data_IF_850969549579
#
_entry.id   IF_850969549579
#
_cell.length_a   1.000
_cell.length_b   1.000
_cell.length_c   1.000
_cell.angle_alpha   90.00
_cell.angle_beta   90.00
_cell.angle_gamma   90.00
#
_symmetry.space_group_name_H-M   'P 1'
#
loop_
_entity.id
_entity.type
_entity.pdbx_description
1 polymer ?
#
# COMPACT_ATOMS: atom_id res chain seq x y z
N UNK A 1 16.30 -7.42 -62.11
CA UNK A 1 16.61 -6.31 -62.12
C UNK A 1 16.88 -6.14 -60.58
N UNK A 2 18.25 -6.22 -59.79
CA UNK A 2 18.69 -5.96 -58.42
C UNK A 2 18.88 -4.82 -58.02
N UNK A 3 18.44 -4.31 -57.12
CA UNK A 3 18.85 -3.54 -56.00
C UNK A 3 19.22 -3.56 -54.91
N UNK A 4 20.29 -3.17 -54.82
CA UNK A 4 21.59 -2.41 -54.21
C UNK A 4 21.01 -1.72 -52.98
N UNK A 5 20.69 -1.75 -51.93
CA UNK A 5 20.25 -0.58 -50.47
C UNK A 5 21.83 -0.19 -50.21
N UNK A 6 22.49 0.84 -50.00
CA UNK A 6 23.29 1.13 -49.46
C UNK A 6 22.94 1.64 -48.08
N UNK A 7 23.76 1.09 -46.86
CA UNK A 7 23.47 1.26 -45.86
C UNK A 7 24.42 2.11 -45.57
N UNK A 8 24.24 3.53 -45.34
CA UNK A 8 24.64 4.82 -44.83
C UNK A 8 24.69 4.84 -42.99
N UNK A 9 25.75 4.23 -42.43
CA UNK A 9 26.05 4.40 -41.15
C UNK A 9 26.55 5.84 -40.81
N UNK A 10 25.42 6.58 -40.18
CA UNK A 10 26.20 7.98 -39.27
C UNK A 10 26.89 7.60 -38.24
N UNK A 11 28.25 7.05 -37.55
CA UNK A 11 28.48 7.17 -36.59
C UNK A 11 28.90 8.93 -35.85
N UNK A 12 28.23 8.92 -35.12
CA UNK A 12 28.19 10.22 -33.99
C UNK A 12 29.36 10.15 -32.97
N UNK A 13 30.89 10.75 -33.57
CA UNK A 13 31.72 10.88 -32.74
C UNK A 13 31.29 12.00 -31.68
N UNK A 14 31.28 12.02 -30.78
CA UNK A 14 31.15 13.25 -29.69
C UNK A 14 32.19 13.36 -28.59
N UNK A 15 33.12 14.51 -29.39
CA UNK A 15 34.25 15.13 -28.83
C UNK A 15 33.62 15.38 -27.24
N UNK A 16 34.34 14.86 -26.07
CA UNK A 16 34.26 15.61 -24.91
C UNK A 16 35.23 16.65 -24.77
N UNK A 17 34.79 18.23 -24.70
CA UNK A 17 35.48 19.06 -24.77
C UNK A 17 35.50 19.32 -22.79
N UNK A 18 36.08 18.97 -22.06
CA UNK A 18 36.50 19.39 -20.87
C UNK A 18 37.63 21.25 -21.04
N UNK A 19 35.80 22.00 -20.48
CA UNK A 19 36.94 23.25 -20.34
C UNK A 19 36.62 23.67 -18.37
N UNK A 20 37.58 23.56 -17.70
CA UNK A 20 38.11 23.90 -16.61
C UNK A 20 38.26 25.64 -16.86
N UNK A 21 37.53 26.22 -15.69
CA UNK A 21 37.30 27.68 -15.57
C UNK A 21 37.33 27.94 -14.22
N UNK A 22 38.42 28.14 -13.46
CA UNK A 22 38.46 28.87 -11.85
C UNK A 22 38.69 30.51 -12.35
N UNK A 23 39.15 31.11 -11.12
CA UNK A 23 38.92 32.56 -10.62
C UNK A 23 37.47 32.90 -10.78
N UNK A 24 37.49 33.89 -9.34
CA UNK A 24 38.31 34.58 -8.32
C UNK A 24 37.60 35.61 -7.88
N UNK A 25 37.71 35.96 -6.70
CA UNK A 25 36.90 36.77 -6.20
C UNK A 25 36.83 38.45 -6.85
N UNK A 26 36.07 39.29 -6.34
CA UNK A 26 36.85 40.89 -6.10
C UNK A 26 35.29 40.92 -5.36
N UNK A 27 35.07 41.70 -4.06
CA UNK A 27 34.22 42.78 -3.33
C UNK A 27 34.08 44.08 -4.47
N UNK A 28 32.64 44.23 -4.46
CA UNK A 28 32.44 46.11 -4.08
C UNK A 28 31.17 46.63 -3.82
N UNK A 29 31.06 47.25 -2.85
CA UNK A 29 30.46 47.64 -1.59
C UNK A 29 28.74 48.80 -2.17
N UNK A 30 28.08 49.51 -1.39
CA UNK A 30 27.11 50.16 -1.68
C UNK A 30 25.68 49.79 -1.49
N UNK A 31 24.60 50.46 -1.33
CA UNK A 31 24.04 51.21 -0.30
C UNK A 31 22.92 50.66 0.45
N UNK A 32 22.26 50.28 1.68
CA UNK A 32 21.51 50.85 2.53
C UNK A 32 20.07 51.37 1.40
N UNK A 33 19.21 50.77 1.94
CA UNK A 33 17.75 51.44 2.69
C UNK A 33 16.69 50.50 2.94
N UNK A 34 16.70 50.81 4.13
CA UNK A 34 16.24 50.25 5.59
C UNK A 34 14.78 50.39 6.02
N UNK A 35 13.86 50.31 5.68
CA UNK A 35 12.45 50.43 6.43
C UNK A 35 12.26 49.46 7.59
N UNK A 36 11.95 50.04 8.78
CA UNK A 36 11.79 49.26 10.32
C UNK A 36 10.71 49.15 10.51
N UNK A 37 10.28 48.17 11.08
CA UNK A 37 9.45 48.11 11.94
C UNK A 37 9.67 46.67 12.99
N UNK A 38 10.16 47.07 13.90
CA UNK A 38 10.44 46.28 14.99
C UNK A 38 9.92 46.59 16.27
N UNK A 39 9.65 45.53 17.01
CA UNK A 39 8.67 45.67 18.43
C UNK A 39 7.77 45.45 18.51
N UNK A 40 7.14 44.49 19.39
CA UNK A 40 7.39 44.13 20.81
C UNK A 40 7.11 42.78 21.59
N UNK A 41 8.09 41.96 22.04
CA UNK A 41 7.50 40.83 22.97
C UNK A 41 6.50 41.51 24.14
N UNK A 42 5.08 40.79 24.52
CA UNK A 42 4.76 40.50 25.20
C UNK A 42 4.46 39.17 25.42
N UNK A 43 4.90 38.31 26.78
CA UNK A 43 4.61 37.46 27.09
C UNK A 43 3.19 37.21 27.32
N UNK A 44 2.34 36.39 26.84
CA UNK A 44 1.37 35.59 27.90
C UNK A 44 0.99 34.09 27.00
N UNK A 45 1.86 33.24 27.96
CA UNK A 45 1.55 31.57 28.32
C UNK A 45 -0.10 31.85 28.23
N UNK A 46 -0.53 31.06 26.84
CA UNK A 46 -1.60 29.74 27.02
C UNK A 46 -0.70 28.91 26.02
N UNK A 47 0.02 28.26 26.38
CA UNK A 47 0.02 26.75 25.79
C UNK A 47 -0.92 25.84 26.04
N UNK A 48 -1.98 26.02 25.54
CA UNK A 48 -2.86 24.80 25.67
C UNK A 48 -2.27 23.41 25.09
N UNK A 49 -1.45 22.91 26.46
CA UNK A 49 -0.80 21.63 26.17
C UNK A 49 -1.97 20.68 26.28
N UNK A 50 -3.01 20.50 25.70
CA UNK A 50 -3.81 19.25 25.50
C UNK A 50 -2.89 18.07 24.56
N UNK A 51 -1.94 17.80 24.62
CA UNK A 51 -0.63 16.58 24.74
C UNK A 51 -2.03 15.41 25.58
N UNK A 52 -3.09 15.14 25.09
CA UNK A 52 -3.41 13.70 25.63
C UNK A 52 -2.34 12.71 25.35
N UNK A 53 -1.36 12.67 26.25
CA UNK A 53 -1.16 11.71 26.25
C UNK A 53 -1.95 10.02 26.56
N UNK A 54 -2.51 9.86 25.62
CA UNK A 54 -2.89 9.00 24.91
C UNK A 54 -2.40 7.68 25.57
N UNK A 55 -2.59 6.65 26.56
CA UNK A 55 -2.05 5.92 26.97
C UNK A 55 -2.31 5.01 26.11
N UNK A 56 -0.75 4.28 25.43
CA UNK A 56 -0.59 3.60 24.50
C UNK A 56 -1.17 2.25 24.55
N UNK A 57 -2.02 1.75 24.28
CA UNK A 57 -3.40 0.96 24.37
C UNK A 57 -2.42 -0.67 23.92
N UNK A 58 -1.73 -0.94 25.35
CA UNK A 58 -1.05 -2.53 25.03
C UNK A 58 -1.87 -3.63 24.40
N UNK A 59 -2.97 -3.62 24.73
CA UNK A 59 -3.82 -4.64 24.52
C UNK A 59 -5.12 -3.83 23.80
N UNK A 60 -4.89 -4.71 22.25
CA UNK A 60 -6.33 -4.54 21.44
C UNK A 60 -6.10 -5.40 20.51
N UNK A 61 -7.73 -5.30 19.76
CA UNK A 61 -7.90 -6.49 18.85
C UNK A 61 -7.87 -5.53 17.64
N UNK A 62 -7.93 -6.26 16.57
CA UNK A 62 -7.55 -5.16 15.09
C UNK A 62 -8.04 -6.52 13.98
N UNK A 63 -8.70 -5.69 13.09
CA UNK A 63 -8.85 -6.69 11.69
C UNK A 63 -8.12 -6.72 10.79
N UNK A 64 -7.85 -7.62 9.89
CA UNK A 64 -6.95 -7.87 8.79
C UNK A 64 -7.66 -8.27 7.25
N UNK A 65 -8.17 -7.88 6.28
CA UNK A 65 -9.18 -8.78 5.63
C UNK A 65 -8.40 -8.05 4.44
N UNK A 66 -8.78 -8.88 2.90
CA UNK A 66 -8.77 -8.82 1.66
C UNK A 66 -9.87 -8.46 0.76
N UNK A 67 -9.80 -8.38 -0.52
CA UNK A 67 -10.75 -8.81 -1.67
C UNK A 67 -12.26 -8.31 -1.16
N UNK A 68 -12.47 -7.21 -0.83
CA UNK A 68 -14.28 -6.88 -0.73
C UNK A 68 -14.65 -7.13 -2.53
N UNK A 69 -13.64 -6.90 -3.55
CA UNK A 69 -14.32 -6.63 -4.66
C UNK A 69 -15.56 -6.98 -4.83
N UNK A 70 -16.14 -5.11 -4.57
CA UNK A 70 -17.36 -4.84 -5.05
C UNK A 70 -17.89 -5.25 -6.47
N UNK A 71 -18.58 -6.26 -5.98
CA UNK A 71 -19.85 -6.88 -7.41
C UNK A 71 -19.09 -7.95 -7.71
N UNK A 72 -17.62 -8.67 -6.94
CA UNK A 72 -17.40 -10.08 -7.04
C UNK A 72 -18.25 -11.82 -6.21
N UNK A 73 -18.78 -12.24 -7.23
CA UNK A 73 -19.67 -13.38 -6.57
C UNK A 73 -18.72 -14.78 -6.36
N UNK A 74 -19.38 -15.32 -6.51
CA UNK A 74 -18.51 -16.94 -6.35
C UNK A 74 -18.52 -17.37 -8.07
N UNK A 75 -19.72 -16.84 -8.35
CA UNK A 75 -20.44 -17.10 -9.73
C UNK A 75 -20.71 -15.23 -10.62
N UNK A 76 -20.65 -15.89 -12.30
CA UNK A 76 -21.32 -14.88 -13.16
C UNK A 76 -20.21 -14.10 -13.20
N UNK A 77 -20.19 -12.50 -13.99
CA UNK A 77 -19.41 -11.91 -14.27
C UNK A 77 -19.17 -11.01 -13.05
N UNK A 78 -18.24 -10.87 -12.49
CA UNK A 78 -17.99 -9.97 -11.55
C UNK A 78 -18.22 -8.32 -12.03
N UNK A 79 -18.00 -8.02 -12.87
CA UNK A 79 -18.18 -6.56 -13.22
C UNK A 79 -19.68 -6.20 -13.16
N UNK A 80 -20.45 -6.60 -13.19
CA UNK A 80 -21.72 -7.15 -13.64
C UNK A 80 -22.41 -6.39 -12.54
N UNK A 81 -23.60 -5.54 -12.59
CA UNK A 81 -24.49 -4.63 -12.20
C UNK A 81 -25.52 -5.48 -11.31
N UNK A 82 -25.53 -6.46 -12.53
CA UNK A 82 -26.94 -7.67 -11.94
C UNK A 82 -26.34 -8.43 -10.64
N UNK A 83 -25.07 -8.38 -10.39
CA UNK A 83 -24.21 -8.52 -8.75
C UNK A 83 -24.62 -7.83 -8.00
N UNK A 84 -24.97 -6.10 -8.07
CA UNK A 84 -25.07 -5.29 -6.98
C UNK A 84 -25.86 -5.93 -5.86
N UNK A 85 -27.35 -5.81 -5.97
CA UNK A 85 -28.13 -5.99 -5.20
C UNK A 85 -27.51 -7.38 -4.17
N UNK A 86 -27.03 -8.51 -4.62
CA UNK A 86 -26.86 -9.94 -3.99
C UNK A 86 -25.34 -9.31 -3.09
N UNK A 87 -24.27 -8.67 -3.83
CA UNK A 87 -23.51 -8.45 -3.28
C UNK A 87 -23.06 -7.58 -2.02
N UNK A 88 -24.21 -6.51 -2.01
CA UNK A 88 -24.33 -5.90 -1.06
C UNK A 88 -24.97 -6.31 0.23
N UNK A 89 -26.11 -7.11 -0.04
CA UNK A 89 -27.14 -8.11 0.67
C UNK A 89 -25.63 -9.23 1.40
N UNK A 90 -24.87 -10.07 0.97
CA UNK A 90 -24.07 -10.59 1.91
C UNK A 90 -22.78 -10.09 1.96
N UNK A 91 -22.48 -9.00 1.75
CA UNK A 91 -20.90 -8.45 2.42
C UNK A 91 -21.71 -7.69 3.73
N UNK A 92 -23.07 -6.94 3.88
CA UNK A 92 -23.63 -6.95 4.73
C UNK A 92 -23.78 -7.80 6.04
N UNK A 93 -23.44 -9.09 5.93
CA UNK A 93 -23.95 -9.95 6.72
C UNK A 93 -22.19 -10.33 7.01
N UNK A 94 -21.18 -10.03 6.20
CA UNK A 94 -19.69 -10.21 6.59
C UNK A 94 -19.63 -9.07 7.48
N UNK A 95 -20.05 -7.83 7.38
CA UNK A 95 -19.70 -6.36 8.19
C UNK A 95 -20.29 -6.61 9.31
N UNK A 96 -21.42 -7.16 9.20
CA UNK A 96 -22.37 -7.57 10.63
C UNK A 96 -21.22 -8.18 11.84
N UNK A 97 -20.65 -9.32 11.02
CA UNK A 97 -19.72 -10.24 11.88
C UNK A 97 -18.41 -9.46 12.64
N UNK A 98 -18.04 -8.70 11.58
CA UNK A 98 -16.93 -7.55 12.16
C UNK A 98 -17.38 -6.83 12.71
N UNK A 99 -18.16 -5.81 12.58
CA UNK A 99 -18.72 -5.20 13.69
C UNK A 99 -18.45 -6.24 14.91
N UNK A 100 -18.98 -7.25 15.27
CA UNK A 100 -19.34 -7.51 16.39
C UNK A 100 -18.25 -7.56 17.30
N UNK A 101 -17.01 -7.70 16.79
CA UNK A 101 -15.42 -7.95 17.48
C UNK A 101 -14.93 -6.97 18.09
N UNK A 102 -16.16 -5.64 17.73
CA UNK A 102 -15.42 -4.26 18.22
C UNK A 102 -13.38 -4.09 18.31
N UNK A 103 -13.29 -4.63 17.02
CA UNK A 103 -11.51 -4.10 16.58
C UNK A 103 -11.45 -2.29 16.68
N UNK A 104 -10.24 -2.16 17.42
CA UNK A 104 -9.95 -0.96 17.47
C UNK A 104 -9.63 -0.19 16.04
N UNK A 105 -9.35 -1.01 14.72
CA UNK A 105 -9.51 -0.73 13.43
C UNK A 105 -9.34 -1.86 12.50
N UNK A 106 -9.52 -1.65 11.45
CA UNK A 106 -9.61 -2.62 10.17
C UNK A 106 -8.54 -2.23 9.28
N UNK A 107 -7.78 -3.23 8.66
CA UNK A 107 -6.90 -3.01 7.41
C UNK A 107 -7.55 -3.86 6.15
N UNK A 108 -7.45 -3.28 5.49
CA UNK A 108 -8.04 -4.04 3.59
C UNK A 108 -6.86 -4.05 2.85
N UNK A 109 -6.20 -5.76 2.42
CA UNK A 109 -5.21 -5.27 1.99
C UNK A 109 -5.53 -5.51 0.25
N UNK A 110 -6.04 -4.70 -0.41
CA UNK A 110 -6.27 -4.23 -1.32
C UNK A 110 -7.40 -4.64 -2.23
N UNK A 111 -7.83 -4.48 -3.39
CA UNK A 111 -8.56 -5.53 -4.44
C UNK A 111 -10.09 -4.83 -3.40
N UNK A 112 -10.05 -3.61 -3.14
CA UNK A 112 -11.25 -2.97 -3.07
C UNK A 112 -12.31 -2.71 -3.94
N UNK A 113 -11.98 -2.25 -5.29
CA UNK A 113 -13.05 -2.67 -6.37
C UNK A 113 -12.65 -4.25 -6.89
N UNK A 114 -13.86 -4.68 -7.79
CA UNK A 114 -13.06 -5.18 -9.05
C UNK A 114 -12.35 -4.54 -10.00
N UNK A 115 -12.38 -3.44 -10.60
CA UNK A 115 -12.16 -2.78 -11.39
C UNK A 115 -11.61 -1.46 -11.81
N UNK A 116 -11.40 -0.60 -10.35
CA UNK A 116 -11.29 0.49 -10.47
C UNK A 116 -12.31 1.66 -10.37
N UNK A 117 -13.21 0.75 -10.11
CA UNK A 117 -14.96 1.44 -10.70
C UNK A 117 -15.18 2.36 -10.01
N UNK A 118 -15.46 3.93 -10.09
CA UNK A 118 -16.05 4.73 -8.65
C UNK A 118 -17.07 4.53 -7.89
N UNK A 119 -18.50 3.56 -8.70
CA UNK A 119 -19.28 3.18 -8.05
C UNK A 119 -19.32 1.80 -7.11
N UNK A 120 -18.19 0.77 -7.69
CA UNK A 120 -17.68 0.07 -6.96
C UNK A 120 -16.96 0.05 -5.70
N UNK A 121 -16.24 1.15 -5.97
CA UNK A 121 -15.59 1.68 -4.47
C UNK A 121 -16.55 2.49 -3.80
N UNK A 122 -17.57 3.26 -3.96
CA UNK A 122 -18.46 3.72 -3.35
C UNK A 122 -19.25 2.52 -2.33
N UNK A 123 -19.56 1.72 -2.89
CA UNK A 123 -20.20 0.43 -2.54
C UNK A 123 -19.84 -0.68 -1.75
N UNK A 124 -18.35 -0.72 -1.54
CA UNK A 124 -17.52 -1.13 -0.38
C UNK A 124 -17.35 -0.51 0.49
N UNK A 125 -17.20 1.06 0.47
CA UNK A 125 -17.03 2.27 1.23
C UNK A 125 -18.22 2.35 2.09
N UNK A 126 -19.65 2.34 1.46
CA UNK A 126 -20.63 1.98 2.22
C UNK A 126 -21.10 1.04 3.36
N UNK A 127 -20.15 -0.24 2.52
CA UNK A 127 -20.31 -1.38 3.71
C UNK A 127 -19.74 -1.41 4.60
N UNK A 128 -18.57 -1.17 4.51
CA UNK A 128 -17.24 -1.36 5.30
C UNK A 128 -16.50 -0.14 5.80
N UNK A 129 -16.76 1.19 5.56
CA UNK A 129 -16.21 1.95 6.59
C UNK A 129 -16.90 2.73 7.47
N UNK A 130 -17.98 2.44 7.59
CA UNK A 130 -19.02 2.87 8.55
C UNK A 130 -19.60 1.74 9.80
N UNK A 131 -18.24 0.99 10.22
CA UNK A 131 -18.94 -0.19 11.09
C UNK A 131 -18.20 0.55 12.65
N UNK A 132 -17.94 1.58 13.05
CA UNK A 132 -17.60 1.94 13.93
C UNK A 132 -15.99 2.04 14.42
N UNK A 133 -15.41 1.35 13.74
CA UNK A 133 -13.50 1.78 13.79
C UNK A 133 -13.26 2.27 12.47
N UNK A 134 -12.08 2.84 12.57
CA UNK A 134 -11.40 3.12 11.62
C UNK A 134 -11.11 2.38 10.26
N UNK A 135 -10.93 2.44 9.27
CA UNK A 135 -10.87 1.57 7.89
C UNK A 135 -9.28 2.26 7.73
N UNK A 136 -8.23 1.02 7.16
CA UNK A 136 -7.17 1.63 6.34
C UNK A 136 -6.81 0.48 5.37
N UNK A 137 -6.71 1.42 4.47
CA UNK A 137 -6.80 0.76 2.98
C UNK A 137 -5.36 0.39 1.96
N UNK A 138 -4.96 -0.75 1.61
CA UNK A 138 -4.47 -1.06 0.81
C UNK A 138 -5.11 -0.92 -0.77
N UNK A 139 -4.36 -1.18 -1.83
CA UNK A 139 -4.56 -1.10 -3.13
C UNK A 139 -4.11 -2.37 -4.11
N UNK A 140 -4.93 -3.32 -4.43
CA UNK A 140 -4.59 -4.08 -5.01
C UNK A 140 -4.37 -3.92 -6.56
N UNK A 141 -3.98 -5.35 -7.27
CA UNK A 141 -4.04 -4.93 -8.94
C UNK A 141 -5.75 -4.95 -9.06
N UNK A 142 -6.63 -5.06 -8.85
CA UNK A 142 -7.93 -4.70 -9.90
C UNK A 142 -8.48 -3.26 -9.02
N UNK A 143 -7.42 -2.96 -8.48
CA UNK A 143 -7.71 -1.09 -7.94
C UNK A 143 -6.89 -0.06 -9.45
N UNK A 144 -5.92 -0.69 -9.69
CA UNK A 144 -4.15 0.46 -10.12
C UNK A 144 -3.58 -0.26 -11.23
N UNK A 145 -3.88 -1.74 -11.28
CA UNK A 145 -2.81 -2.10 -12.41
C UNK A 145 -3.74 -2.76 -13.31
N UNK A 146 -4.69 -3.93 -13.17
CA UNK A 146 -5.66 -4.12 -14.34
C UNK A 146 -6.25 -3.86 -14.94
N UNK A 147 -6.44 -2.64 -14.93
CA UNK A 147 -7.39 -1.35 -15.05
C UNK A 147 -6.64 -0.41 -15.84
N UNK A 148 -5.11 -0.10 -15.96
CA UNK A 148 -3.87 0.63 -16.46
C UNK A 148 -4.31 0.34 -18.04
N UNK A 149 -4.54 1.28 -18.95
CA UNK A 149 -4.58 1.53 -20.57
C UNK A 149 -6.10 1.37 -20.95
N UNK A 150 -6.96 0.89 -19.94
CA UNK A 150 -8.14 -0.24 -19.96
C UNK A 150 -9.59 0.42 -19.30
N UNK A 151 -9.05 1.21 -18.98
CA UNK A 151 -10.43 1.91 -17.69
C UNK A 151 -10.42 3.33 -18.00
N UNK A 152 -11.89 3.83 -18.50
CA UNK A 152 -12.45 5.03 -18.52
C UNK A 152 -13.74 5.70 -18.23
N UNK A 153 -13.68 6.47 -17.20
CA UNK A 153 -14.84 6.87 -16.56
C UNK A 153 -15.81 7.93 -17.05
N UNK A 154 -16.69 7.56 -18.20
CA UNK A 154 -17.39 8.37 -19.35
C UNK A 154 -18.51 9.24 -18.65
N UNK A 155 -19.03 8.60 -17.41
CA UNK A 155 -19.93 9.34 -16.45
C UNK A 155 -19.58 10.31 -15.76
N UNK A 156 -17.90 10.86 -15.85
CA UNK A 156 -17.26 11.98 -15.38
C UNK A 156 -16.71 12.50 -16.69
N UNK A 157 -16.98 12.39 -17.86
CA UNK A 157 -16.25 12.65 -19.39
C UNK A 157 -15.00 12.40 -18.84
N UNK A 158 -14.44 11.19 -18.35
CA UNK A 158 -13.16 11.08 -18.44
C UNK A 158 -12.54 10.11 -19.74
N UNK A 159 -12.39 10.24 -20.67
CA UNK A 159 -12.12 9.02 -21.27
C UNK A 159 -10.67 8.53 -21.94
N UNK A 160 -9.50 8.99 -20.71
CA UNK A 160 -8.32 8.59 -20.61
C UNK A 160 -8.47 7.35 -20.27
N UNK A 161 -7.86 6.71 -21.17
CA UNK A 161 -7.23 5.33 -20.19
C UNK A 161 -6.72 4.56 -18.62
N UNK A 162 -6.14 5.21 -18.44
CA UNK A 162 -5.84 5.39 -16.77
C UNK A 162 -7.04 6.02 -15.93
N UNK A 163 -7.76 6.06 -16.64
CA UNK A 163 -8.93 7.11 -15.57
C UNK A 163 -9.22 6.64 -14.36
N UNK A 164 -9.10 5.06 -14.65
CA UNK A 164 -9.54 4.25 -13.31
C UNK A 164 -8.39 4.30 -11.84
N UNK A 165 -7.55 3.69 -12.62
CA UNK A 165 -6.11 3.60 -12.08
C UNK A 165 -6.12 4.97 -10.91
N UNK A 166 -6.05 6.09 -11.81
CA UNK A 166 -5.62 7.36 -11.24
C UNK A 166 -6.18 7.73 -9.97
N UNK A 167 -7.92 7.43 -10.69
CA UNK A 167 -9.04 7.74 -9.47
C UNK A 167 -8.95 7.22 -8.04
N UNK A 168 -8.58 5.81 -7.87
CA UNK A 168 -7.89 5.02 -7.39
C UNK A 168 -6.71 5.56 -6.33
N UNK A 169 -5.54 6.21 -7.15
CA UNK A 169 -4.49 6.81 -6.57
C UNK A 169 -5.14 8.37 -5.82
N UNK A 170 -5.86 8.72 -6.66
CA UNK A 170 -6.32 9.93 -5.79
C UNK A 170 -6.96 10.02 -4.65
N UNK A 171 -8.25 8.85 -4.63
CA UNK A 171 -8.54 8.37 -3.54
C UNK A 171 -7.66 7.88 -2.50
N UNK A 172 -6.67 7.33 -2.74
CA UNK A 172 -5.80 6.79 -1.52
C UNK A 172 -4.64 8.21 -0.80
N UNK A 173 -4.24 8.87 -2.08
CA UNK A 173 -4.07 10.42 -1.29
C UNK A 173 -5.11 10.95 -0.56
N UNK A 174 -6.36 10.79 -0.75
CA UNK A 174 -6.94 11.48 0.08
C UNK A 174 -7.28 11.00 1.64
N UNK A 175 -7.36 9.56 1.59
CA UNK A 175 -7.33 8.81 2.81
C UNK A 175 -5.83 8.64 3.42
N UNK A 176 -4.70 8.75 2.88
CA UNK A 176 -3.78 9.34 3.59
C UNK A 176 -3.56 10.30 4.65
N UNK A 177 -4.05 11.66 3.82
CA UNK A 177 -4.74 12.89 4.04
C UNK A 177 -5.33 12.95 5.78
N UNK A 178 -6.02 11.68 5.49
CA UNK A 178 -6.75 11.62 7.10
C UNK A 178 -5.64 10.87 7.87
N UNK A 179 -5.08 10.16 7.21
CA UNK A 179 -4.79 9.04 8.46
C UNK A 179 -3.58 9.81 8.95
N UNK A 180 -2.82 10.69 8.12
CA UNK A 180 -1.95 11.58 8.65
C UNK A 180 -2.23 12.67 9.80
N UNK A 181 -3.11 12.71 10.23
CA UNK A 181 -4.35 13.98 10.85
C UNK A 181 -4.21 13.08 11.85
N UNK A 182 -4.75 11.55 12.75
CA UNK A 182 -5.09 11.31 12.91
C UNK A 182 -3.91 10.01 13.68
N UNK A 183 -3.26 9.39 12.85
CA UNK A 183 -2.20 8.27 13.15
C UNK A 183 -0.84 8.88 14.29
N UNK A 184 -0.48 7.71 14.96
CA UNK A 184 0.81 8.48 15.73
C UNK A 184 1.92 8.00 14.94
N UNK A 185 2.78 8.56 14.90
CA UNK A 185 3.98 8.51 13.75
C UNK A 185 3.82 8.29 12.63
N UNK A 186 3.07 8.72 11.66
CA UNK A 186 2.36 8.90 10.29
C UNK A 186 3.34 9.05 9.95
N UNK A 187 3.67 7.78 9.04
CA UNK A 187 5.17 7.90 7.46
C UNK A 187 4.47 7.92 6.21
N UNK A 188 4.48 8.39 5.03
CA UNK A 188 4.29 7.88 4.11
C UNK A 188 5.02 8.16 2.84
N UNK A 189 5.06 7.24 1.56
CA UNK A 189 6.21 7.36 0.40
C UNK A 189 5.35 8.01 -0.74
N UNK A 190 4.94 9.45 -0.43
CA UNK A 190 4.55 9.99 -2.12
C UNK A 190 5.05 11.79 -1.93
N UNK A 191 4.92 12.20 -2.68
CA UNK A 191 4.97 13.89 -3.34
C UNK A 191 3.72 13.67 -4.15
N UNK A 192 2.97 15.06 -3.81
CA UNK A 192 1.78 15.48 -4.74
C UNK A 192 2.22 16.63 -4.57
N UNK A 193 2.68 17.36 -6.33
CA UNK A 193 2.81 18.67 -6.69
C UNK A 193 2.38 18.96 -7.57
N UNK A 194 2.27 20.52 -7.80
CA UNK A 194 1.79 20.95 -8.85
C UNK A 194 3.04 21.84 -9.48
N UNK A 195 3.55 21.55 -10.66
CA UNK A 195 4.15 22.03 -11.81
C UNK A 195 3.23 22.95 -12.87
N UNK A 196 3.91 24.84 -12.46
CA UNK A 196 3.39 25.26 -13.20
C UNK A 196 3.66 25.46 -14.81
N UNK A 197 3.27 25.82 -15.69
CA UNK A 197 3.87 25.80 -17.08
C UNK A 197 2.98 26.98 -17.86
N UNK A 198 3.75 27.76 -18.93
CA UNK A 198 2.79 29.07 -19.75
C UNK A 198 1.11 28.41 -19.87
N UNK A 199 0.70 28.90 -19.58
CA UNK A 199 -0.98 28.32 -19.46
C UNK A 199 -1.61 27.59 -19.49
N UNK A 200 -0.44 26.29 -18.28
CA UNK A 200 -1.03 25.05 -17.76
C UNK A 200 -0.55 24.81 -16.70
N UNK A 201 -1.09 23.96 -15.79
CA UNK A 201 -0.58 23.50 -14.83
C UNK A 201 -0.78 22.02 -14.85
N UNK A 202 0.52 21.06 -14.04
CA UNK A 202 0.88 19.61 -13.94
C UNK A 202 0.59 19.49 -12.67
N UNK A 203 0.38 18.13 -12.22
CA UNK A 203 0.06 17.57 -11.26
C UNK A 203 0.60 16.86 -11.27
N UNK A 204 1.89 16.33 -10.51
CA UNK A 204 2.90 15.53 -10.15
C UNK A 204 3.08 14.45 -9.70
N UNK A 205 2.74 13.18 -8.93
CA UNK A 205 2.98 12.71 -8.17
C UNK A 205 3.29 10.88 -8.35
N UNK A 206 4.27 11.14 -7.08
CA UNK A 206 5.34 10.78 -7.44
C UNK A 206 5.71 9.70 -6.07
N UNK A 207 6.04 8.40 -5.69
CA UNK A 207 6.44 7.69 -4.74
C UNK A 207 5.83 6.31 -4.89
N UNK A 208 5.81 5.57 -3.63
CA UNK A 208 4.92 4.19 -3.90
C UNK A 208 3.53 4.03 -2.88
N UNK A 209 2.96 4.85 -2.64
CA UNK A 209 1.81 5.21 -2.05
C UNK A 209 1.54 4.88 -0.36
N UNK A 210 2.81 4.23 -0.02
CA UNK A 210 3.08 3.36 1.02
C UNK A 210 2.90 4.23 2.17
N UNK A 211 2.18 3.60 3.51
CA UNK A 211 2.05 4.78 4.70
C UNK A 211 2.37 3.82 5.58
N UNK A 212 2.67 4.35 6.77
CA UNK A 212 3.23 3.64 7.98
C UNK A 212 2.32 4.05 9.32
N UNK A 213 2.22 3.83 10.43
CA UNK A 213 1.60 4.15 11.95
C UNK A 213 2.11 2.90 12.71
N UNK A 214 2.32 3.67 13.96
CA UNK A 214 2.30 2.97 15.54
C UNK A 214 0.84 3.13 16.03
N UNK A 215 0.80 1.90 16.92
CA UNK A 215 -0.31 2.00 17.38
C UNK A 215 0.05 0.65 18.54
N UNK A 216 -0.17 1.14 19.93
CA UNK A 216 0.53 0.45 20.96
C UNK A 216 1.81 0.27 20.79
N UNK A 217 2.36 -0.87 20.86
CA UNK A 217 3.95 -1.45 20.98
C UNK A 217 4.62 -1.97 19.13
N UNK A 218 3.40 -2.41 18.44
CA UNK A 218 3.20 -2.04 17.36
C UNK A 218 3.69 -0.93 15.75
N UNK A 219 4.76 -1.59 14.95
CA UNK A 219 4.22 -0.47 13.62
C UNK A 219 3.75 -0.99 12.88
N UNK A 220 2.88 -0.48 12.11
CA UNK A 220 1.96 -1.27 11.14
C UNK A 220 2.40 -0.32 9.58
N UNK A 221 2.78 -1.58 8.60
CA UNK A 221 3.34 -1.04 7.31
C UNK A 221 2.13 -1.63 6.11
N UNK A 222 1.83 -0.31 5.44
CA UNK A 222 1.13 -1.16 4.02
C UNK A 222 1.49 -0.87 2.94
N UNK A 223 1.75 -1.53 1.88
CA UNK A 223 2.58 -1.47 0.81
C UNK A 223 1.72 -2.06 -0.58
N UNK A 224 0.65 -1.69 -0.36
CA UNK A 224 -0.62 -1.80 -1.30
C UNK A 224 -0.42 -3.10 -2.34
N UNK A 225 -0.25 -2.66 -3.76
CA UNK A 225 -0.36 -4.12 -4.45
C UNK A 225 1.06 -5.35 -4.15
N UNK A 226 2.16 -4.71 -4.28
CA UNK A 226 3.22 -5.46 -3.75
C UNK A 226 4.61 -4.23 -3.62
N UNK A 227 5.76 -4.84 -3.12
CA UNK A 227 6.80 -3.71 -2.47
C UNK A 227 7.49 -3.16 -3.79
N UNK A 228 7.30 -3.88 -4.72
CA UNK A 228 8.31 -3.68 -6.15
C UNK A 228 7.46 -3.16 -6.98
N UNK A 229 5.92 -2.73 -7.07
CA UNK A 229 5.07 -2.22 -7.96
C UNK A 229 5.15 -0.78 -8.71
N UNK A 230 5.29 -0.89 -10.08
CA UNK A 230 5.79 0.37 -10.51
C UNK A 230 4.92 0.67 -11.91
N UNK A 231 4.54 1.89 -12.17
CA UNK A 231 3.77 1.27 -13.37
C UNK A 231 3.46 3.67 -13.78
N UNK A 232 3.85 4.12 -14.66
CA UNK A 232 3.56 5.48 -14.99
C UNK A 232 2.26 5.67 -15.69
N UNK A 233 0.98 6.41 -14.89
CA UNK A 233 -0.33 6.13 -15.38
C UNK A 233 -0.20 8.25 -15.90
N UNK A 234 -1.05 8.41 -17.02
CA UNK A 234 -1.03 9.98 -17.52
C UNK A 234 -2.98 9.95 -17.79
N UNK A 235 -3.46 11.16 -17.31
CA UNK A 235 -4.34 11.74 -18.01
C UNK A 235 -4.65 13.14 -17.86
N UNK A 236 -5.13 14.33 -18.64
CA UNK A 236 -5.11 15.44 -18.83
C UNK A 236 -3.67 16.17 -18.20
N UNK A 237 -4.09 16.85 -16.86
CA UNK A 237 -2.86 17.65 -16.43
C UNK A 237 -2.67 17.09 -15.00
N UNK A 238 -2.85 15.33 -15.33
CA UNK A 238 -2.35 14.37 -13.93
C UNK A 238 -1.03 13.48 -14.89
N UNK A 239 0.02 13.66 -14.07
CA UNK A 239 0.87 12.39 -14.30
C UNK A 239 1.60 11.61 -13.27
N UNK A 240 1.10 9.99 -12.75
CA UNK A 240 1.62 9.56 -11.61
C UNK A 240 3.02 8.44 -11.92
N UNK A 241 3.66 8.54 -11.09
CA UNK A 241 4.75 7.79 -11.38
C UNK A 241 5.00 6.91 -10.14
N UNK A 242 4.36 5.66 -10.18
CA UNK A 242 4.35 4.58 -8.85
C UNK A 242 5.83 4.21 -8.69
N UNK A 243 6.56 4.06 -7.58
CA UNK A 243 7.30 3.84 -7.83
C UNK A 243 7.79 2.41 -6.27
N UNK A 244 8.94 1.31 -6.67
CA UNK A 244 9.53 0.78 -5.52
C UNK A 244 9.50 1.23 -3.98
N UNK A 245 9.22 0.43 -3.40
CA UNK A 245 8.37 1.17 -1.44
C UNK A 245 9.99 0.54 -1.20
N UNK A 246 11.20 0.01 -1.25
CA UNK A 246 12.06 -0.79 -1.13
C UNK A 246 12.97 0.14 -0.38
N UNK A 247 13.41 1.49 -0.95
CA UNK A 247 14.01 2.11 0.01
C UNK A 247 13.38 3.05 0.98
N UNK A 248 12.31 3.41 0.90
CA UNK A 248 11.36 4.05 2.08
C UNK A 248 11.18 3.08 2.61
N UNK A 249 10.84 1.46 2.96
CA UNK A 249 10.73 0.82 3.83
C UNK A 249 11.50 0.80 4.93
N UNK A 250 13.31 0.45 4.08
CA UNK A 250 13.94 0.28 5.06
C UNK A 250 14.37 1.46 5.98
N UNK A 251 14.18 2.80 5.50
CA UNK A 251 14.21 4.11 6.35
C UNK A 251 13.07 4.01 6.81
N UNK A 252 12.12 3.20 6.83
CA UNK A 252 10.88 3.12 8.05
C UNK A 252 10.63 1.88 9.03
N UNK A 253 11.31 1.32 8.87
CA UNK A 253 11.76 0.32 9.62
C UNK A 253 12.63 0.50 10.51
N UNK A 254 13.69 1.28 10.09
CA UNK A 254 14.74 1.67 10.80
C UNK A 254 14.29 2.68 11.46
N UNK A 255 13.45 3.74 11.43
CA UNK A 255 13.18 4.13 12.35
C UNK A 255 11.75 3.61 13.51
N UNK A 256 11.52 2.82 13.12
CA UNK A 256 10.32 1.47 14.10
C UNK A 256 11.67 1.23 15.09
N UNK A 257 12.32 0.60 14.46
CA UNK A 257 13.50 -0.08 15.21
C UNK A 257 13.90 0.75 16.59
N UNK A 258 14.27 2.07 16.21
CA UNK A 258 15.05 3.14 16.96
C UNK A 258 14.04 3.24 17.90
N UNK A 259 12.48 3.08 17.73
CA UNK A 259 11.55 3.52 18.74
C UNK A 259 11.06 2.16 19.39
N UNK A 260 11.81 1.05 19.22
CA UNK A 260 11.63 -0.28 19.71
C UNK A 260 10.40 -0.67 19.52
N UNK A 261 9.56 -0.27 18.30
CA UNK A 261 8.70 -1.53 18.20
C UNK A 261 8.64 -2.87 17.09
N UNK A 262 8.12 -3.84 17.37
CA UNK A 262 7.54 -4.87 16.77
C UNK A 262 7.25 -4.87 15.18
N UNK A 263 7.01 -4.89 13.79
CA UNK A 263 6.75 -4.50 12.70
C UNK A 263 5.55 -5.75 12.23
N UNK A 264 4.52 -5.32 11.63
CA UNK A 264 3.20 -6.17 10.93
C UNK A 264 3.51 -5.10 9.25
N UNK A 265 3.64 -6.32 8.21
CA UNK A 265 3.62 -5.68 7.20
C UNK A 265 2.32 -6.17 6.64
N UNK A 266 1.28 -5.12 5.48
CA UNK A 266 0.65 -5.56 4.82
C UNK A 266 1.22 -5.22 3.59
N UNK A 267 0.50 -6.32 2.36
CA UNK A 267 0.75 -5.61 0.94
C UNK A 267 -0.56 -6.62 0.43
N UNK A 268 -0.91 -6.71 -0.47
CA UNK A 268 -1.82 -7.26 -1.45
C UNK A 268 -1.68 -8.54 -2.08
N UNK A 269 -0.62 -8.45 -3.25
CA UNK A 269 -0.18 -9.99 -3.81
C UNK A 269 1.42 -10.82 -3.19
N UNK A 270 1.23 -11.68 -2.58
CA UNK A 270 2.23 -12.52 -2.46
C UNK A 270 1.93 -13.93 -2.78
N UNK A 271 1.63 -14.07 -4.08
CA UNK A 271 0.88 -14.96 -4.30
C UNK A 271 2.80 -15.84 -4.88
N UNK A 272 2.61 -16.98 -4.92
CA UNK A 272 3.59 -17.78 -4.85
C UNK A 272 3.95 -17.92 -7.15
N UNK A 273 5.29 -17.79 -6.86
CA UNK A 273 5.50 -18.12 -8.98
C UNK A 273 4.63 -19.02 -9.42
N UNK A 274 3.59 -19.07 -10.40
CA UNK A 274 3.62 -19.99 -11.46
C UNK A 274 3.99 -19.43 -12.55
N UNK A 275 4.12 -20.08 -13.31
CA UNK A 275 4.41 -19.60 -15.52
C UNK A 275 3.39 -19.32 -15.75
N UNK A 276 2.77 -18.18 -14.91
CA UNK A 276 1.57 -17.55 -15.81
C UNK A 276 1.36 -15.98 -15.80
N UNK A 277 0.70 -15.09 -15.97
CA UNK A 277 0.62 -13.51 -16.43
C UNK A 277 0.04 -13.09 -14.91
N UNK A 278 -0.34 -13.85 -14.14
CA UNK A 278 -0.55 -13.49 -12.85
C UNK A 278 0.15 -13.50 -11.45
N UNK A 279 1.59 -14.10 -11.93
CA UNK A 279 2.58 -13.77 -10.82
C UNK A 279 3.24 -12.99 -10.93
N UNK A 280 2.94 -11.51 -10.12
CA UNK A 280 3.51 -10.46 -10.51
C UNK A 280 4.64 -10.23 -9.52
N UNK A 281 4.70 -10.32 -8.13
CA UNK A 281 5.60 -9.99 -6.92
C UNK A 281 6.59 -11.38 -6.82
N UNK A 282 6.85 -12.15 -6.60
CA UNK A 282 7.37 -13.76 -6.64
C UNK A 282 7.55 -14.04 -7.82
N UNK A 283 8.11 -13.39 -8.72
CA UNK A 283 8.62 -13.70 -10.20
C UNK A 283 9.85 -13.88 -10.52
N UNK A 284 10.73 -14.57 -11.06
CA UNK A 284 11.80 -15.15 -10.95
C UNK A 284 12.83 -13.65 -11.63
N UNK A 285 12.59 -12.96 -12.79
CA UNK A 285 12.86 -11.19 -13.30
C UNK A 285 12.77 -10.55 -11.82
N UNK A 286 12.60 -10.20 -10.90
CA UNK A 286 12.61 -9.34 -9.51
C UNK A 286 13.42 -10.04 -8.68
N UNK A 287 14.31 -11.09 -8.96
CA UNK A 287 15.21 -12.06 -8.35
C UNK A 287 16.27 -10.47 -7.28
N UNK A 288 16.90 -10.07 -8.01
CA UNK A 288 17.67 -8.83 -7.20
C UNK A 288 16.21 -8.04 -6.22
N UNK A 289 15.12 -7.08 -6.18
CA UNK A 289 14.46 -7.07 -5.60
C UNK A 289 13.93 -7.48 -4.63
N UNK A 290 13.82 -8.93 -4.75
CA UNK A 290 13.33 -10.27 -3.74
C UNK A 290 14.02 -9.81 -2.41
N UNK A 291 15.63 -10.34 -3.11
CA UNK A 291 16.50 -10.25 -2.14
C UNK A 291 17.04 -9.05 -1.43
N UNK A 292 16.40 -8.00 -1.64
CA UNK A 292 17.14 -6.74 -1.03
C UNK A 292 15.51 -6.42 -0.21
N UNK A 293 14.27 -6.96 -0.65
CA UNK A 293 13.08 -7.54 -0.32
C UNK A 293 13.75 -8.04 1.48
N UNK A 294 13.80 -9.60 1.25
CA UNK A 294 14.20 -10.32 2.54
C UNK A 294 15.08 -9.49 3.13
N UNK A 295 16.27 -8.80 2.52
CA UNK A 295 17.09 -8.23 3.37
C UNK A 295 16.68 -7.26 4.32
N UNK A 296 16.05 -6.50 4.03
CA UNK A 296 15.42 -5.42 4.55
C UNK A 296 14.12 -6.17 5.68
N UNK A 297 13.29 -6.88 5.64
CA UNK A 297 12.51 -7.52 6.42
C UNK A 297 13.18 -8.35 7.70
N UNK A 298 14.24 -9.07 7.44
CA UNK A 298 15.00 -9.84 7.79
C UNK A 298 15.92 -9.22 9.33
N UNK A 299 16.33 -8.10 8.53
CA UNK A 299 17.18 -7.48 9.60
C UNK A 299 16.52 -6.59 10.46
N UNK A 300 15.24 -6.42 9.83
CA UNK A 300 14.33 -5.84 11.52
C UNK A 300 13.68 -6.18 11.78
N UNK A 301 12.67 -5.74 13.21
CA UNK A 301 11.74 -6.66 13.63
C UNK A 301 10.52 -6.69 13.43
N UNK A 302 10.57 -7.46 12.33
CA UNK A 302 8.95 -7.69 11.12
C UNK A 302 8.63 -9.56 12.18
N UNK A 303 7.28 -9.61 12.30
CA UNK A 303 6.95 -10.24 13.06
C UNK A 303 5.94 -11.25 12.21
N UNK A 304 5.40 -10.70 11.11
CA UNK A 304 4.39 -11.16 10.28
C UNK A 304 4.24 -10.20 9.14
N UNK A 305 3.60 -10.99 7.85
CA UNK A 305 2.63 -10.42 6.93
C UNK A 305 2.02 -10.81 6.51
N UNK A 306 0.48 -9.69 5.73
CA UNK A 306 -0.83 -10.18 5.78
C UNK A 306 -0.54 -9.34 4.42
N UNK A 307 -1.31 -10.77 3.46
CA UNK A 307 -1.27 -10.70 2.03
C UNK A 307 -3.22 -10.80 1.61
N UNK A 308 -3.22 -10.26 0.29
CA UNK A 308 -4.83 -11.08 0.04
C UNK A 308 -4.67 -11.90 -1.26
N UNK A 309 -4.83 -11.13 -2.80
CA UNK A 309 -4.91 -11.43 -3.69
C UNK A 309 -5.20 -13.29 -4.22
N UNK A 310 -5.13 -14.16 -3.36
CA UNK A 310 -5.12 -15.68 -3.61
C UNK A 310 -6.73 -16.06 -3.20
N UNK A 311 -7.19 -15.40 -2.69
CA UNK A 311 -8.68 -15.72 -2.25
C UNK A 311 -9.14 -16.55 -1.40
N UNK A 312 -7.66 -17.33 -0.88
CA UNK A 312 -7.64 -18.68 -0.13
C UNK A 312 -7.25 -18.14 1.75
N UNK A 313 -7.52 -18.19 2.28
CA UNK A 313 -7.48 -18.04 3.91
C UNK A 313 -6.23 -18.79 4.03
N UNK A 314 -4.72 -18.53 4.59
CA UNK A 314 -4.08 -19.65 4.52
C UNK A 314 -2.84 -19.15 5.41
N UNK A 315 -1.67 -19.49 5.75
CA UNK A 315 -0.47 -19.32 6.51
C UNK A 315 0.42 -20.17 5.84
N UNK A 316 1.71 -19.65 5.44
CA UNK A 316 2.89 -20.47 5.32
C UNK A 316 3.70 -19.33 6.37
N UNK A 317 4.68 -20.64 6.86
CA UNK A 317 6.13 -20.50 7.33
C UNK A 317 7.05 -21.55 6.96
N UNK A 318 7.85 -20.76 6.42
CA UNK A 318 9.03 -21.91 5.68
C UNK A 318 10.52 -21.15 6.28
N UNK A 319 11.29 -22.30 6.87
CA UNK A 319 12.92 -22.02 7.26
C UNK A 319 13.75 -21.30 6.33
N UNK A 320 14.20 -20.11 6.85
CA UNK A 320 14.77 -19.27 5.74
C UNK A 320 14.48 -18.90 4.78
N UNK A 321 12.60 -19.33 3.89
CA UNK A 321 12.61 -18.63 2.81
C UNK A 321 13.58 -18.00 2.22
N UNK A 322 13.13 -18.34 0.95
CA UNK A 322 14.09 -17.20 -0.44
C UNK A 322 13.64 -15.51 -0.59
N UNK A 323 12.73 -15.31 -0.12
CA UNK A 323 12.18 -13.60 0.10
C UNK A 323 11.54 -13.50 1.56
N UNK A 324 11.48 -14.67 2.62
CA UNK A 324 10.36 -13.86 3.55
C UNK A 324 11.29 -14.73 4.86
N UNK A 325 12.37 -15.25 4.49
CA UNK A 325 13.16 -16.27 5.84
C UNK A 325 12.04 -16.62 6.52
N UNK A 326 12.56 -16.31 8.08
CA UNK A 326 11.91 -17.03 8.95
C UNK A 326 10.05 -16.41 9.47
N UNK A 327 10.12 -15.48 8.41
CA UNK A 327 8.54 -14.63 8.69
C UNK A 327 7.73 -15.41 8.21
N UNK A 328 6.65 -15.73 8.91
CA UNK A 328 4.41 -16.16 8.87
C UNK A 328 4.37 -15.38 7.69
N UNK A 329 4.11 -15.88 6.55
CA UNK A 329 2.87 -15.15 5.82
C UNK A 329 1.84 -15.54 5.73
N UNK A 330 0.39 -14.83 5.76
CA UNK A 330 -0.74 -15.01 5.89
C UNK A 330 -1.22 -14.61 5.05
N UNK A 331 -2.45 -15.41 4.41
CA UNK A 331 -3.01 -15.26 2.91
C UNK A 331 -4.38 -14.93 3.63
N UNK A 332 -5.35 -13.49 3.51
CA UNK A 332 -6.42 -13.11 4.40
C UNK A 332 -7.72 -13.98 4.09
N UNK A 333 -7.27 -14.51 2.45
CA UNK A 333 -8.98 -15.19 2.12
C UNK A 333 -9.33 -13.81 1.23
N UNK A 334 -10.82 -14.19 0.85
CA UNK A 334 -11.42 -12.72 0.21
C UNK A 334 -12.81 -12.40 1.25
N UNK A 335 -12.69 -10.93 1.41
CA UNK A 335 -14.18 -10.49 2.19
C UNK A 335 -15.37 -10.76 1.50
N UNK A 336 -15.50 -10.62 0.25
CA UNK A 336 -16.88 -11.27 -0.60
C UNK A 336 -17.25 -13.04 -0.39
N UNK A 337 -16.01 -13.78 0.27
CA UNK A 337 -16.74 -14.88 0.90
C UNK A 337 -17.16 -15.02 2.34
N UNK A 338 -16.49 -13.94 2.84
CA UNK A 338 -16.63 -13.82 4.64
C UNK A 338 -15.24 -14.05 5.04
N UNK A 339 -13.99 -14.47 4.28
CA UNK A 339 -12.79 -14.41 5.27
C UNK A 339 -12.52 -13.34 5.40
N UNK A 340 -11.92 -13.51 6.80
CA UNK A 340 -10.87 -12.02 7.44
C UNK A 340 -10.23 -12.59 8.90
N UNK A 341 -9.19 -12.33 9.42
CA UNK A 341 -8.13 -11.93 10.66
C UNK A 341 -8.89 -11.74 11.60
N UNK A 342 -9.07 -11.92 12.66
CA UNK A 342 -8.78 -11.29 13.93
C UNK A 342 -7.26 -11.14 14.40
N UNK A 343 -6.30 -10.11 14.60
CA UNK A 343 -5.45 -10.22 15.73
C UNK A 343 -5.92 -10.01 17.28
N UNK A 344 -5.53 -10.60 17.89
CA UNK A 344 -5.49 -10.05 19.04
C UNK A 344 -3.63 -9.56 19.99
N UNK A 345 -3.54 -8.35 20.48
CA UNK A 345 -2.19 -7.46 20.32
C UNK A 345 -2.37 -7.58 22.44
N UNK A 346 -0.95 -8.03 22.89
CA UNK A 346 -0.65 -8.33 24.24
C UNK A 346 0.72 -7.37 24.34
N UNK A 347 0.89 -6.12 24.23
CA UNK A 347 2.40 -5.70 24.25
C UNK A 347 2.79 -5.80 22.73
N UNK A 348 4.15 -6.22 22.44
CA UNK A 348 4.70 -6.76 21.42
C UNK A 348 4.35 -8.30 21.12
N UNK A 349 3.28 -9.04 21.53
CA UNK A 349 2.67 -10.51 21.15
C UNK A 349 1.43 -10.19 20.45
N UNK A 350 1.74 -10.71 19.44
CA UNK A 350 0.59 -10.97 18.90
C UNK A 350 -0.53 -12.26 18.69
N UNK A 351 -1.77 -12.62 18.58
CA UNK A 351 -2.32 -13.67 17.60
C UNK A 351 -3.17 -13.62 17.35
N UNK A 352 -3.16 -14.58 16.44
CA UNK A 352 -4.04 -14.53 14.98
C UNK A 352 -4.86 -15.64 15.00
N UNK A 353 -6.13 -15.21 14.19
CA UNK A 353 -7.49 -16.26 14.88
C UNK A 353 -8.29 -16.18 13.19
N UNK A 354 -8.18 -17.13 12.19
CA UNK A 354 -8.78 -16.71 10.97
C UNK A 354 -10.27 -17.11 11.31
N UNK A 355 -11.23 -15.99 11.06
CA UNK A 355 -13.09 -16.31 10.85
C UNK A 355 -13.21 -16.33 9.16
N UNK A 356 -14.41 -16.91 9.16
CA UNK A 356 -15.66 -16.54 8.29
C UNK A 356 -16.87 -15.91 8.50
N UNK A 357 -17.63 -14.92 8.29
CA UNK A 357 -18.21 -14.02 8.74
C UNK A 357 -19.98 -13.91 7.95
N UNK A 358 -20.01 -14.89 6.82
CA UNK A 358 -20.68 -15.08 5.81
C UNK A 358 -21.95 -15.10 6.40
N UNK A 359 -22.80 -15.77 7.40
CA UNK A 359 -23.87 -15.82 8.09
C UNK A 359 -24.45 -14.17 8.73
N UNK A 360 -23.05 -13.54 9.11
CA UNK A 360 -23.47 -12.21 10.07
C UNK A 360 -23.33 -12.36 11.59
N UNK A 361 -22.72 -13.78 11.72
CA UNK A 361 -21.83 -14.24 13.08
C UNK A 361 -20.44 -14.38 12.48
N UNK A 362 -19.24 -14.22 13.60
CA UNK A 362 -18.26 -14.62 13.41
C UNK A 362 -18.08 -16.11 13.63
N UNK A 363 -17.89 -17.20 12.44
CA UNK A 363 -17.22 -18.17 13.00
C UNK A 363 -15.85 -18.37 12.97
N UNK A 364 -15.30 -18.77 14.21
CA UNK A 364 -13.40 -19.61 13.88
C UNK A 364 -13.47 -20.76 12.82
N UNK A 365 -12.47 -19.74 12.01
CA UNK A 365 -12.06 -21.27 10.95
C UNK A 365 -10.95 -21.77 11.45
N UNK A 366 -10.15 -20.96 12.00
CA UNK A 366 -8.74 -21.69 12.56
C UNK A 366 -8.30 -20.37 13.82
N UNK A 367 -7.34 -20.91 14.90
CA UNK A 367 -6.67 -20.36 15.65
C UNK A 367 -5.46 -20.69 15.49
N UNK A 368 -4.21 -19.87 15.10
CA UNK A 368 -2.98 -19.99 15.24
C UNK A 368 -2.31 -19.72 16.37
N UNK A 369 -2.69 -18.85 17.15
CA UNK A 369 -1.89 -18.51 17.92
C UNK A 369 -1.41 -17.80 17.98
N UNK A 370 -0.26 -17.63 18.99
CA UNK A 370 0.96 -16.88 18.68
C UNK A 370 1.48 -16.05 17.73
N UNK A 371 1.86 -15.62 16.55
CA UNK A 371 2.56 -15.40 15.32
C UNK A 371 4.40 -16.38 15.38
N UNK A 372 5.25 -16.20 16.47
CA UNK A 372 6.17 -16.68 16.80
C UNK A 372 6.10 -18.08 16.74
N UNK A 373 4.80 -18.61 17.14
CA UNK A 373 4.49 -20.13 17.78
C UNK A 373 4.01 -21.39 16.37
N UNK A 374 3.49 -20.10 15.06
CA UNK A 374 3.26 -20.91 14.28
C UNK A 374 4.16 -21.98 13.45
N UNK A 375 3.44 -23.16 13.80
CA UNK A 375 4.04 -24.48 13.12
C UNK A 375 4.10 -25.06 11.71
N UNK A 376 2.95 -24.25 10.79
CA UNK A 376 3.02 -24.95 9.74
C UNK A 376 4.42 -24.50 8.64
N UNK A 377 5.02 -25.96 8.73
CA UNK A 377 6.61 -26.16 8.22
C UNK A 377 6.07 -26.08 6.82
N UNK A 378 5.89 -25.12 5.94
CA UNK A 378 5.64 -25.47 4.52
C UNK A 378 7.48 -25.38 3.89
N UNK A 379 7.99 -26.19 2.74
CA UNK A 379 9.14 -26.17 2.32
C UNK A 379 9.36 -24.63 1.74
N UNK A 380 8.44 -23.95 1.29
CA UNK A 380 8.62 -22.55 1.04
C UNK A 380 7.74 -21.67 0.90
N UNK A 381 7.68 -20.49 0.70
CA UNK A 381 6.32 -19.87 1.12
C UNK A 381 5.88 -18.99 -0.12
N UNK A 382 7.52 -18.79 -1.01
CA UNK A 382 7.57 -18.31 -2.05
C UNK A 382 7.87 -19.01 -3.45
N UNK A 383 7.85 -20.52 -3.48
CA UNK A 383 7.95 -21.28 -4.31
C UNK A 383 8.70 -20.89 -5.84
N UNK A 384 9.45 -20.85 -5.31
CA UNK A 384 10.95 -21.02 -6.07
C UNK A 384 11.19 -22.59 -6.80
N UNK A 385 11.01 -22.61 -8.50
CA UNK A 385 11.45 -24.45 -8.96
C UNK A 385 12.70 -24.13 -9.20
N UNK A 386 13.58 -23.23 -9.21
CA UNK A 386 15.08 -23.24 -9.43
C UNK A 386 15.72 -22.28 -8.63
N UNK A 387 17.40 -22.91 -8.68
CA UNK A 387 18.34 -22.53 -7.75
C UNK A 387 18.77 -21.00 -8.21
N UNK A 388 18.21 -19.87 -7.53
CA UNK A 388 18.73 -18.57 -7.23
C UNK A 388 20.63 -18.27 -7.36
#
# INVERSE_FOLDING_TARGET
MKHQYKIISFVFFGLFIYTNYALGEEQTVFSNHQSNYRLNSNNNSNISSNSQTKTSTKNYTAIIMADPQAWRLLTGNPNSESNRVLWIQKNREVAKAIKSHKAAFLIVNGDLTEFGRQKTYDDYANVYKNLGAPVYEGLGNHDYANNVGACTIPQALNFFPDACAISAVERMLQEMKKYSKTLAHFNQDVTDRWVYLFNSSLRLIRGSLSYSWDYGDIHYVQLHNYPTYTVNLSQRSTSVHIEKALDWLERDLTAADARGKVTIINFHDARPYYDNIDSHFLHPKNAKDLAVFKSIITRHNVKAIFAGHEHIQGCCRAPDDKVFGNIPVYTAGALFKGDYYLIEVQGKDVYVKAYNGKTGKPALVRNFGRMENVRTFDWTCSFFQFDL
#
